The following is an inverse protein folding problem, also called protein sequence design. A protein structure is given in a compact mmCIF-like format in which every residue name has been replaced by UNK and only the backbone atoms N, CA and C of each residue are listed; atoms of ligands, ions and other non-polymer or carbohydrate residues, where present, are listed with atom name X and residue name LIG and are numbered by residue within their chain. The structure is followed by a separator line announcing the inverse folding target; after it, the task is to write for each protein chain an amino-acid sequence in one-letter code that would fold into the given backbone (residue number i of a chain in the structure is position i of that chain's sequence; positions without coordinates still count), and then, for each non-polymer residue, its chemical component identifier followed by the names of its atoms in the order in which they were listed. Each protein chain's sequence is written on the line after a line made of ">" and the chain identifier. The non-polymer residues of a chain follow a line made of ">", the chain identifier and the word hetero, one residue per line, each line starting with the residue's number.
data_IF_552034907842
#
_entry.id   IF_552034907842
#
_cell.length_a   1.000
_cell.length_b   1.000
_cell.length_c   1.000
_cell.angle_alpha   90.00
_cell.angle_beta   90.00
_cell.angle_gamma   90.00
#
_symmetry.space_group_name_H-M   'P 1'
#
loop_
_entity.id
_entity.type
_entity.pdbx_description
1 polymer ?
#
# COMPACT_ATOMS: atom_id res chain seq x y z
N UNK A 1 -5.61 6.00 -24.64
CA UNK A 1 -6.06 5.09 -23.33
C UNK A 1 -5.40 4.04 -23.19
N UNK A 2 -5.38 3.86 -21.69
CA UNK A 2 -4.68 2.60 -21.00
C UNK A 2 -5.47 2.27 -20.35
N UNK A 3 -5.07 0.57 -20.54
CA UNK A 3 -5.94 -0.50 -20.08
C UNK A 3 -5.10 -1.34 -18.71
N UNK A 4 -5.85 -1.40 -17.87
CA UNK A 4 -5.00 -2.60 -16.59
C UNK A 4 -6.42 -2.68 -15.72
N UNK A 5 -5.97 -3.63 -15.16
CA UNK A 5 -7.18 -4.19 -13.46
C UNK A 5 -6.74 -3.13 -12.61
N UNK A 6 -7.39 -2.85 -12.15
CA UNK A 6 -8.00 -2.12 -10.48
C UNK A 6 -8.45 -2.45 -9.42
N UNK A 7 -8.00 -2.97 -8.27
CA UNK A 7 -9.16 -3.83 -7.41
C UNK A 7 -9.75 -4.80 -7.83
N UNK A 8 -9.23 -5.53 -8.33
CA UNK A 8 -9.96 -7.14 -9.38
C UNK A 8 -11.01 -6.54 -10.68
N UNK A 9 -11.08 -5.44 -10.90
CA UNK A 9 -11.90 -4.70 -11.56
C UNK A 9 -11.16 -4.18 -13.00
N UNK A 10 -11.60 -4.48 -14.02
CA UNK A 10 -10.78 -4.07 -15.60
C UNK A 10 -11.54 -3.06 -15.88
N UNK A 11 -10.44 -1.56 -16.02
CA UNK A 11 -10.62 -0.22 -15.97
C UNK A 11 -9.65 0.12 -17.43
N UNK A 12 -10.39 1.58 -17.86
CA UNK A 12 -9.59 2.18 -18.70
C UNK A 12 -9.41 3.84 -18.32
N UNK A 13 -8.23 4.33 -18.79
CA UNK A 13 -8.13 5.54 -18.30
C UNK A 13 -7.91 6.11 -19.70
N UNK A 14 -8.11 7.59 -20.24
CA UNK A 14 -7.56 8.84 -21.45
C UNK A 14 -7.21 9.67 -20.93
N UNK A 15 -5.88 9.56 -20.60
CA UNK A 15 -4.87 10.68 -20.07
C UNK A 15 -3.30 10.43 -20.52
N UNK A 16 -2.54 11.45 -20.88
CA UNK A 16 -1.16 11.62 -21.69
C UNK A 16 -0.21 10.44 -20.84
N UNK A 17 0.31 10.07 -21.47
CA UNK A 17 0.81 8.01 -21.20
C UNK A 17 2.09 8.51 -20.23
N UNK A 18 2.93 9.97 -20.05
CA UNK A 18 3.59 10.21 -18.91
C UNK A 18 2.98 10.82 -17.61
N UNK A 19 1.44 10.70 -18.03
CA UNK A 19 0.61 11.09 -16.75
C UNK A 19 1.04 9.98 -14.95
N UNK A 20 1.59 10.88 -13.96
CA UNK A 20 1.67 10.12 -13.06
C UNK A 20 0.43 8.54 -12.52
N UNK A 21 0.87 7.57 -12.47
CA UNK A 21 -0.41 6.68 -11.62
C UNK A 21 -1.63 7.41 -10.74
N UNK A 22 -0.44 8.01 -9.88
CA UNK A 22 -1.24 8.50 -8.43
C UNK A 22 -2.54 9.76 -9.06
N UNK A 23 -2.35 10.47 -10.19
CA UNK A 23 -3.15 11.24 -10.82
C UNK A 23 -4.41 10.39 -11.56
N UNK A 24 -4.34 9.84 -12.07
CA UNK A 24 -5.08 8.94 -12.96
C UNK A 24 -5.46 7.58 -12.19
N UNK A 25 -5.33 7.31 -10.62
CA UNK A 25 -6.02 6.59 -9.55
C UNK A 25 -7.15 7.36 -8.94
N UNK A 26 -6.57 8.80 -8.87
CA UNK A 26 -6.74 9.73 -7.29
C UNK A 26 -8.40 10.34 -8.27
N UNK A 27 -8.23 10.75 -9.52
CA UNK A 27 -8.32 12.05 -10.31
C UNK A 27 -9.83 11.49 -11.10
N UNK A 28 -9.24 10.52 -11.87
CA UNK A 28 -10.04 9.84 -12.90
C UNK A 28 -10.77 8.50 -12.00
N UNK A 29 -10.14 8.26 -11.63
CA UNK A 29 -10.70 6.73 -10.84
C UNK A 29 -10.96 6.75 -9.15
N UNK A 30 -11.16 8.15 -8.65
CA UNK A 30 -11.82 8.26 -7.10
C UNK A 30 -10.91 7.86 -6.35
N UNK A 31 -10.09 6.57 -6.39
CA UNK A 31 -9.12 5.88 -5.82
C UNK A 31 -8.38 7.04 -4.57
N UNK A 32 -9.26 7.53 -4.07
CA UNK A 32 -8.80 8.13 -2.85
C UNK A 32 -7.68 8.19 -2.02
N UNK A 33 -7.82 7.59 -1.31
CA UNK A 33 -6.92 6.55 -0.54
C UNK A 33 -5.54 6.81 -0.81
N UNK A 34 -5.02 6.30 -1.89
CA UNK A 34 -3.65 6.81 -2.16
C UNK A 34 -3.59 8.35 -1.95
N UNK A 35 -2.44 8.61 -1.45
CA UNK A 35 -2.18 9.98 -1.03
C UNK A 35 -1.11 10.84 -1.95
N UNK A 36 -1.24 11.68 -2.20
CA UNK A 36 -0.11 12.81 -2.62
C UNK A 36 0.38 13.56 -1.02
N UNK A 37 1.81 12.71 -1.11
CA UNK A 37 3.12 13.37 -0.26
C UNK A 37 4.01 14.25 -1.02
N UNK A 38 5.09 14.06 -1.36
CA UNK A 38 6.02 14.67 -2.17
C UNK A 38 6.51 14.86 -3.38
N UNK A 39 5.16 13.87 -4.04
CA UNK A 39 5.88 13.95 -5.76
C UNK A 39 6.95 13.44 -6.49
N UNK A 40 7.92 13.25 -5.45
CA UNK A 40 9.40 13.03 -5.80
C UNK A 40 9.66 11.52 -5.85
N UNK A 41 8.08 10.13 -4.94
CA UNK A 41 9.34 9.23 -5.03
C UNK A 41 9.32 8.84 -3.07
N UNK A 42 9.74 9.83 -2.52
CA UNK A 42 10.68 9.92 -1.17
C UNK A 42 9.76 9.95 0.33
N UNK A 43 8.26 9.98 -0.20
CA UNK A 43 7.30 9.79 1.23
C UNK A 43 7.04 8.53 1.54
N UNK A 44 6.81 8.01 0.51
CA UNK A 44 5.78 6.44 0.34
C UNK A 44 4.20 6.89 0.57
N UNK A 45 3.79 7.81 0.59
CA UNK A 45 2.22 8.05 1.19
C UNK A 45 1.28 7.95 0.08
N UNK A 46 2.00 7.56 -1.26
CA UNK A 46 0.98 7.26 -2.76
C UNK A 46 1.57 5.60 -3.14
N UNK A 47 1.84 4.60 -1.90
CA UNK A 47 2.13 3.51 -2.34
C UNK A 47 0.54 2.62 -2.68
N UNK A 48 0.91 1.94 -3.76
CA UNK A 48 -0.15 1.30 -4.25
C UNK A 48 0.99 -0.11 -4.45
N UNK A 49 0.23 -1.50 -5.12
CA UNK A 49 0.71 -2.04 -5.53
C UNK A 49 0.63 -2.39 -6.84
N UNK A 50 1.80 -2.76 -7.73
CA UNK A 50 1.36 -2.94 -9.53
C UNK A 50 2.00 -4.43 -9.46
N UNK A 51 0.83 -5.05 -9.90
CA UNK A 51 1.94 -6.63 -10.17
C UNK A 51 2.40 -7.26 -8.72
N UNK A 52 1.34 -7.10 -8.01
CA UNK A 52 1.63 -7.21 -6.33
C UNK A 52 3.01 -6.92 -5.67
N UNK A 53 3.35 -5.78 -6.11
CA UNK A 53 5.12 -5.18 -5.51
C UNK A 53 4.76 -3.66 -5.35
N UNK A 54 4.75 -3.05 -3.79
CA UNK A 54 4.99 -1.64 -3.45
C UNK A 54 5.72 -1.02 -4.27
N UNK A 55 4.77 0.21 -5.21
CA UNK A 55 5.32 0.87 -6.00
C UNK A 55 4.79 2.45 -5.95
N UNK A 56 5.34 3.48 -5.97
CA UNK A 56 5.52 4.82 -5.60
C UNK A 56 4.68 5.19 -6.95
N UNK A 57 3.40 5.33 -6.98
CA UNK A 57 2.43 5.98 -7.86
C UNK A 57 2.39 7.30 -8.52
N UNK A 58 3.26 8.29 -7.63
CA UNK A 58 3.71 9.46 -7.79
C UNK A 58 4.25 9.52 -8.98
N UNK A 59 5.65 8.77 -9.39
CA UNK A 59 6.55 9.00 -9.39
C UNK A 59 6.64 7.45 -11.32
N UNK A 60 5.72 7.21 -10.83
CA UNK A 60 5.53 6.03 -12.32
C UNK A 60 4.21 6.24 -13.01
N UNK A 61 5.05 6.13 -14.34
CA UNK A 61 3.57 7.01 -15.92
C UNK A 61 2.63 5.31 -15.93
N UNK A 62 1.60 6.18 -16.57
CA UNK A 62 0.45 4.96 -16.63
C UNK A 62 0.72 4.65 -17.39
N UNK A 63 1.69 4.98 -18.68
CA UNK A 63 2.07 3.80 -19.57
C UNK A 63 2.44 2.81 -19.41
N UNK A 64 3.14 2.64 -18.56
CA UNK A 64 4.23 1.32 -17.34
C UNK A 64 3.45 0.29 -16.95
N UNK A 65 2.20 0.60 -17.29
CA UNK A 65 1.29 -0.29 -15.95
C UNK A 65 0.46 -0.95 -17.26
N UNK A 66 -0.09 -0.91 -18.33
CA UNK A 66 -0.86 -1.56 -19.43
C UNK A 66 -0.72 -2.51 -19.26
N UNK A 67 -1.88 -3.40 -18.61
CA UNK A 67 -2.31 -4.64 -19.32
C UNK A 67 -1.62 -5.25 -17.53
N UNK A 68 -1.17 -4.34 -16.26
CA UNK A 68 -1.02 -4.67 -15.47
C UNK A 68 -1.78 -4.74 -14.26
N UNK A 69 -2.13 -5.23 -13.03
CA UNK A 69 -2.99 -5.59 -12.01
C UNK A 69 -2.34 -4.47 -10.99
N UNK A 70 -2.80 -3.67 -10.22
CA UNK A 70 -3.07 -2.35 -9.75
C UNK A 70 -4.30 -2.59 -8.41
N UNK A 71 -3.42 -2.90 -7.19
CA UNK A 71 -4.21 -2.68 -5.64
C UNK A 71 -3.89 -1.54 -5.17
N UNK A 72 -4.91 -0.64 -4.65
CA UNK A 72 -4.57 0.44 -3.77
C UNK A 72 -5.20 -0.24 -2.24
N UNK A 73 -4.95 0.52 -1.63
CA UNK A 73 -5.69 0.68 -0.20
C UNK A 73 -7.40 0.14 0.16
N UNK A 74 -7.89 0.56 -0.91
CA UNK A 74 -9.33 0.49 -0.88
C UNK A 74 -9.49 -1.73 -1.40
N UNK A 75 -8.65 -1.67 -2.25
CA UNK A 75 -8.75 -3.10 -3.14
C UNK A 75 -7.76 -4.11 -1.81
N UNK A 76 -7.13 -3.88 -1.25
CA UNK A 76 -6.29 -4.46 -0.01
C UNK A 76 -7.39 -5.13 0.39
N UNK A 77 -8.27 -5.29 0.89
CA UNK A 77 -9.40 -5.75 1.80
C UNK A 77 -10.88 -4.83 1.67
N UNK A 78 -12.07 -5.09 0.82
CA UNK A 78 -12.96 -4.41 0.72
C UNK A 78 -13.87 -3.79 1.75
N UNK A 79 -13.58 -4.76 2.97
CA UNK A 79 -14.43 -4.35 4.10
C UNK A 79 -13.06 -4.02 5.04
N UNK A 80 -11.86 -3.97 4.51
CA UNK A 80 -10.73 -3.53 5.63
C UNK A 80 -10.49 -4.41 7.11
N UNK A 81 -10.64 -6.12 6.64
CA UNK A 81 -10.30 -6.98 6.75
C UNK A 81 -8.51 -7.55 6.94
N UNK A 82 -8.04 -6.92 5.83
CA UNK A 82 -7.08 -7.21 5.48
C UNK A 82 -5.99 -7.81 7.14
N UNK A 83 -5.26 -8.60 7.51
CA UNK A 83 -4.50 -8.49 9.21
C UNK A 83 -3.99 -7.06 9.65
N UNK A 84 -3.13 -6.75 8.60
CA UNK A 84 -2.41 -5.76 8.35
C UNK A 84 -3.48 -4.59 8.82
N UNK A 85 -4.42 -4.27 7.93
CA UNK A 85 -5.62 -3.20 8.61
C UNK A 85 -5.78 -3.21 10.06
N UNK A 86 -6.72 -4.70 10.14
CA UNK A 86 -6.71 -5.09 11.11
C UNK A 86 -6.01 -4.60 12.47
N UNK A 87 -4.71 -5.24 12.54
CA UNK A 87 -3.31 -4.89 13.34
C UNK A 87 -3.43 -3.04 13.60
N UNK A 88 -3.40 -2.54 12.30
CA UNK A 88 -3.51 -1.08 12.05
C UNK A 88 -4.46 -0.42 13.36
N UNK A 89 -5.52 -0.57 13.07
CA UNK A 89 -6.57 -0.26 13.82
C UNK A 89 -6.79 -0.79 15.52
N UNK A 90 -6.17 -1.83 15.42
CA UNK A 90 -6.38 -2.63 17.02
C UNK A 90 -5.31 -1.97 18.08
N UNK A 91 -3.82 -0.96 16.88
CA UNK A 91 -2.88 -1.12 18.44
C UNK A 91 -2.92 0.79 18.01
N UNK A 92 -4.76 1.05 17.16
CA UNK A 92 -4.57 2.96 17.50
C UNK A 92 -3.00 2.90 16.69
N UNK A 93 -2.84 2.54 15.72
CA UNK A 93 -1.40 3.11 14.68
C UNK A 93 -2.14 4.75 14.42
N UNK A 94 -2.62 5.03 13.51
CA UNK A 94 -2.96 6.65 13.16
C UNK A 94 -3.15 7.59 14.08
N UNK A 95 -2.20 8.86 13.54
CA UNK A 95 -2.59 10.40 14.49
C UNK A 95 -3.68 10.85 13.34
N UNK A 96 -2.45 11.89 12.67
CA UNK A 96 -3.29 12.54 11.40
C UNK A 96 -4.23 11.54 10.41
N UNK A 97 -3.47 10.21 10.11
CA UNK A 97 -3.85 9.67 8.98
C UNK A 97 -3.64 9.57 7.69
N UNK A 98 -2.60 10.72 7.24
CA UNK A 98 -2.23 10.81 5.90
C UNK A 98 -1.52 10.02 5.32
N UNK A 99 -0.22 9.37 6.24
CA UNK A 99 1.08 8.36 5.55
C UNK A 99 -0.06 7.44 5.63
N UNK A 100 -0.84 6.28 6.13
CA UNK A 100 -1.20 5.77 6.60
C UNK A 100 -1.96 4.77 5.71
N UNK A 101 -2.49 4.55 4.66
CA UNK A 101 -2.69 4.41 3.58
C UNK A 101 -1.14 3.60 2.90
N UNK A 102 -0.34 4.53 2.76
CA UNK A 102 0.83 4.21 2.16
C UNK A 102 1.26 3.51 2.81
N UNK A 103 1.30 3.60 4.35
CA UNK A 103 2.08 2.76 5.18
C UNK A 103 1.65 1.22 5.50
N UNK A 104 0.48 0.91 5.35
CA UNK A 104 -0.46 -0.15 4.93
C UNK A 104 0.04 -1.25 3.65
N UNK A 105 -0.11 -0.36 2.80
CA UNK A 105 0.29 -1.36 1.49
C UNK A 105 1.62 -1.14 2.00
N UNK A 106 3.27 -1.02 1.90
CA UNK A 106 3.97 -1.03 2.69
C UNK A 106 4.57 -2.28 2.81
N UNK A 107 3.15 -1.91 4.34
CA UNK A 107 3.46 -3.44 5.49
C UNK A 107 3.10 -4.60 4.55
N UNK A 108 1.82 -4.53 3.65
CA UNK A 108 1.43 -5.56 3.09
C UNK A 108 2.51 -6.58 2.18
N UNK A 109 2.85 -5.45 1.29
CA UNK A 109 3.87 -5.99 0.39
C UNK A 109 5.52 -6.54 1.16
N UNK A 110 5.33 -5.99 2.06
CA UNK A 110 7.12 -6.55 3.38
C UNK A 110 6.54 -8.07 3.74
N UNK A 111 5.31 -8.60 4.01
CA UNK A 111 5.08 -9.14 5.12
C UNK A 111 4.73 -10.38 3.75
N UNK A 112 4.52 -10.23 3.01
CA UNK A 112 4.91 -11.31 1.39
C UNK A 112 6.03 -11.54 1.16
N UNK A 113 7.02 -10.90 1.56
CA UNK A 113 8.82 -11.21 1.28
C UNK A 113 8.92 -11.68 2.69
N UNK A 114 8.47 -11.65 3.60
CA UNK A 114 8.91 -11.76 5.33
C UNK A 114 8.09 -11.90 6.03
N UNK A 115 7.15 -13.45 6.11
CA UNK A 115 6.09 -13.39 7.00
C UNK A 115 6.53 -13.65 8.36
N UNK A 116 7.61 -13.68 8.70
CA UNK A 116 8.15 -13.61 9.98
C UNK A 116 9.44 -12.16 10.16
N UNK A 117 8.89 -11.32 10.27
CA UNK A 117 10.41 -10.32 9.87
C UNK A 117 10.82 -9.90 11.55
N UNK A 118 12.04 -9.79 10.98
CA UNK A 118 12.53 -8.84 12.10
C UNK A 118 12.64 -7.67 12.31
N UNK A 119 13.17 -7.19 12.86
CA UNK A 119 13.04 -5.41 13.27
C UNK A 119 14.07 -4.54 12.47
N UNK A 120 14.61 -5.27 11.67
CA UNK A 120 15.92 -4.77 11.09
C UNK A 120 15.02 -5.03 9.67
N UNK A 121 14.52 -5.95 9.30
CA UNK A 121 14.02 -5.86 8.29
C UNK A 121 12.64 -5.01 7.77
N UNK A 122 11.90 -4.81 9.19
CA UNK A 122 10.63 -3.72 9.05
C UNK A 122 11.81 -2.49 8.76
N UNK A 123 12.64 -2.27 9.34
CA UNK A 123 13.16 -1.19 9.26
C UNK A 123 14.14 -0.76 8.16
N UNK A 124 14.19 -1.64 7.36
CA UNK A 124 15.09 -1.83 5.95
C UNK A 124 13.85 -1.39 4.78
N UNK A 125 12.97 -2.31 4.55
CA UNK A 125 11.47 -2.14 4.54
C UNK A 125 11.51 -0.85 4.12
N UNK A 126 10.74 -0.66 5.62
CA UNK A 126 9.57 -0.04 6.19
C UNK A 126 10.23 2.36 6.04
N UNK A 127 11.84 1.90 6.11
CA UNK A 127 12.36 3.24 5.88
C UNK A 127 11.82 4.25 4.88
N UNK A 128 11.29 3.82 3.58
CA UNK A 128 10.87 4.65 2.89
C UNK A 128 9.54 5.02 3.19
N UNK A 129 9.29 5.02 4.03
CA UNK A 129 7.67 5.28 4.45
C UNK A 129 7.65 6.75 5.22
N UNK A 130 7.61 7.72 4.92
CA UNK A 130 7.35 8.73 6.25
C UNK A 130 6.33 8.90 6.90
N UNK A 131 6.49 9.38 8.47
CA UNK A 131 5.73 9.42 9.37
C UNK A 131 5.53 10.69 9.98
N UNK A 132 5.16 11.85 9.73
CA UNK A 132 5.42 12.93 10.68
C UNK A 132 4.86 13.14 11.86
N UNK A 133 3.97 12.74 12.40
CA UNK A 133 3.27 11.72 14.02
C UNK A 133 4.30 10.93 13.79
N UNK A 134 5.01 10.24 13.80
CA UNK A 134 6.06 9.38 14.57
C UNK A 134 5.74 8.48 15.33
N UNK A 135 4.86 8.27 14.80
CA UNK A 135 4.12 6.69 14.93
C UNK A 135 4.54 5.18 15.00
N UNK A 136 6.14 5.15 14.56
CA UNK A 136 6.72 4.00 14.07
C UNK A 136 7.13 2.91 14.77
N UNK A 137 7.05 3.21 15.64
CA UNK A 137 7.00 2.08 17.46
C UNK A 137 5.36 1.52 16.86
N UNK A 138 4.21 1.65 17.02
CA UNK A 138 3.40 1.25 16.87
C UNK A 138 3.00 0.48 15.31
N UNK A 139 3.74 1.31 15.04
CA UNK A 139 3.47 0.72 12.63
C UNK A 139 4.46 -0.40 12.45
N UNK A 140 4.99 -0.70 14.15
CA UNK A 140 6.06 -1.99 13.72
C UNK A 140 5.65 -3.18 14.78
N UNK A 141 4.73 -2.44 15.68
CA UNK A 141 4.28 -3.43 16.57
C UNK A 141 2.66 -4.08 15.50
N UNK A 142 2.17 -3.18 14.68
CA UNK A 142 1.17 -3.69 14.24
C UNK A 142 1.53 -4.48 12.67
N UNK A 143 2.57 -4.54 12.21
CA UNK A 143 3.31 -5.32 11.38
C UNK A 143 3.15 -6.68 12.01
N UNK A 144 4.43 -6.43 13.46
CA UNK A 144 4.31 -7.92 13.96
C UNK A 144 2.92 -8.61 14.45
N UNK A 145 2.35 -7.93 14.73
CA UNK A 145 0.87 -8.28 15.25
C UNK A 145 0.34 -8.97 13.48
N UNK A 146 0.11 -8.44 12.47
CA UNK A 146 -0.41 -9.22 11.15
C UNK A 146 0.70 -10.22 10.90
N UNK A 147 1.67 -10.16 11.16
CA UNK A 147 2.44 -11.44 10.77
C UNK A 147 2.00 -12.64 11.53
N UNK A 148 1.63 -12.10 12.85
CA UNK A 148 1.73 -13.54 13.52
C UNK A 148 0.57 -14.19 13.01
N UNK A 149 -0.92 -12.87 12.80
CA UNK A 149 -2.37 -13.99 12.36
C UNK A 149 -2.59 -14.29 11.19
N UNK A 150 -1.72 -13.69 10.15
CA UNK A 150 -1.35 -14.35 8.98
C UNK A 150 -0.59 -15.59 8.93
N UNK A 151 0.47 -16.32 10.35
CA UNK A 151 0.81 -17.65 9.96
C UNK A 151 -0.52 -18.84 10.83
N UNK A 152 -1.22 -17.56 11.78
CA UNK A 152 -2.22 -18.58 12.19
C UNK A 152 -3.04 -18.91 11.34
N UNK A 153 -3.84 -18.61 10.45
CA UNK A 153 -4.64 -18.44 9.25
C UNK A 153 -3.88 -19.61 8.89
N UNK A 154 -2.62 -19.54 8.04
CA UNK A 154 -1.65 -20.48 7.15
C UNK A 154 -1.82 -22.03 7.83
N UNK A 155 -1.74 -22.13 9.11
CA UNK A 155 -1.85 -23.02 9.93
C UNK A 155 -3.00 -23.53 10.17
N UNK A 156 -3.97 -22.96 10.07
CA UNK A 156 -5.30 -23.46 10.51
C UNK A 156 -5.93 -23.36 9.17
N UNK A 157 -5.50 -23.81 7.85
CA UNK A 157 -6.03 -24.13 6.45
C UNK A 157 -4.93 -24.81 5.91
N UNK A 158 -4.08 -25.71 6.70
CA UNK A 158 -3.33 -27.11 5.96
C UNK A 158 -3.89 -28.01 6.66
#
# INVERSE_FOLDING_TARGET
>A
MIKFKLNGRDVSVDVPDDTPLLWALRDELDQTGTKFGCGVGQCGACTVHVGGRATRSCITPVSSIEGAEVTTIEGLHPEGKHPVQEAWRDIQVPQCGYCQSGQIMQAASLLKDYPDPTDEQIDGVMGGSLCRCMTYIRIRKAIKKAAAAMREETASNG
#
